data_IF_326165302786
#
_entry.id   IF_326165302786
#
_cell.length_a   1.000
_cell.length_b   1.000
_cell.length_c   1.000
_cell.angle_alpha   90.00
_cell.angle_beta   90.00
_cell.angle_gamma   90.00
#
_symmetry.space_group_name_H-M   'P 1'
#
loop_
_entity.id
_entity.type
_entity.pdbx_description
1 polymer ?
#
# COMPACT_ATOMS: atom_id res chain seq x y z
N UNK A 1 -16.63 -21.07 -32.53
CA UNK A 1 -16.64 -19.59 -31.76
C UNK A 1 -15.13 -19.75 -30.38
N UNK A 2 -14.20 -19.04 -30.26
CA UNK A 2 -13.87 -19.42 -29.14
C UNK A 2 -13.24 -18.12 -28.51
N UNK A 3 -13.94 -18.27 -27.53
CA UNK A 3 -14.16 -16.77 -26.56
C UNK A 3 -12.62 -16.90 -25.56
N UNK A 4 -12.27 -18.07 -25.16
CA UNK A 4 -11.25 -18.46 -24.46
C UNK A 4 -10.21 -18.05 -24.43
N UNK A 5 -9.77 -18.08 -26.23
CA UNK A 5 -8.64 -17.70 -26.28
C UNK A 5 -8.39 -16.37 -26.74
N UNK A 6 -9.06 -15.84 -26.72
CA UNK A 6 -9.03 -14.02 -25.91
C UNK A 6 -8.44 -13.84 -24.71
N UNK A 7 -9.59 -14.87 -23.49
CA UNK A 7 -8.95 -14.61 -22.79
C UNK A 7 -7.59 -15.62 -21.46
N UNK A 8 -7.26 -16.34 -22.88
CA UNK A 8 -5.97 -16.89 -22.53
C UNK A 8 -4.63 -16.06 -22.79
N UNK A 9 -4.99 -15.29 -24.08
CA UNK A 9 -4.46 -14.69 -24.63
C UNK A 9 -4.12 -13.05 -24.01
N UNK A 10 -5.41 -12.65 -23.28
CA UNK A 10 -5.35 -11.70 -23.00
C UNK A 10 -4.48 -11.23 -21.59
N UNK A 11 -3.84 -10.32 -21.50
CA UNK A 11 -2.97 -10.27 -19.98
C UNK A 11 -4.15 -10.25 -19.06
N UNK A 12 -4.09 -10.85 -17.96
CA UNK A 12 -4.56 -10.57 -16.48
C UNK A 12 -4.42 -9.18 -16.22
N UNK A 13 -5.04 -8.60 -15.72
CA UNK A 13 -4.81 -7.26 -15.20
C UNK A 13 -3.69 -7.32 -13.95
N UNK A 14 -2.89 -6.79 -13.82
CA UNK A 14 -2.15 -6.95 -12.79
C UNK A 14 -2.29 -5.71 -11.62
N UNK A 15 -2.72 -6.36 -10.46
CA UNK A 15 -3.89 -5.66 -9.45
C UNK A 15 -2.71 -5.93 -8.31
N UNK A 16 -2.11 -4.73 -7.27
CA UNK A 16 -1.54 -4.70 -5.99
C UNK A 16 -2.75 -3.87 -5.12
N UNK A 17 -2.36 -4.23 -3.72
CA UNK A 17 -2.91 -4.09 -3.13
C UNK A 17 -1.89 -3.40 -2.11
N UNK A 18 -1.94 -2.23 -1.52
CA UNK A 18 -0.74 -1.55 -0.63
C UNK A 18 -1.66 -1.29 0.57
N UNK A 19 -1.06 -1.63 1.61
CA UNK A 19 -1.99 -1.12 3.08
C UNK A 19 -0.62 -0.63 3.38
N UNK A 20 -1.15 0.77 3.82
CA UNK A 20 -0.07 2.11 4.16
C UNK A 20 -0.65 2.44 5.73
N UNK A 21 0.53 1.88 6.44
CA UNK A 21 0.23 2.44 7.91
C UNK A 21 0.10 1.59 8.47
N UNK A 22 -0.94 1.48 10.08
CA UNK A 22 -1.23 0.36 11.13
C UNK A 22 -2.29 -0.14 10.26
N UNK A 23 -3.13 0.40 10.51
CA UNK A 23 -4.79 0.47 9.92
C UNK A 23 -4.54 -0.48 8.72
N UNK A 24 -4.04 0.03 8.13
CA UNK A 24 -3.83 -0.21 6.55
C UNK A 24 -3.06 -1.66 6.30
N UNK A 25 -1.67 -1.86 7.06
CA UNK A 25 -1.48 -3.01 7.39
C UNK A 25 -2.14 -3.87 7.80
N UNK A 26 -2.94 -3.66 8.87
CA UNK A 26 -4.04 -4.64 9.45
C UNK A 26 -5.32 -4.83 8.27
N UNK A 27 -5.47 -4.21 7.83
CA UNK A 27 -6.41 -4.66 6.28
C UNK A 27 -6.05 -5.54 5.66
N UNK A 28 -4.73 -5.55 4.82
CA UNK A 28 -3.82 -6.10 4.11
C UNK A 28 -3.58 -7.79 4.83
N UNK A 29 -3.54 -7.94 6.47
CA UNK A 29 -3.26 -9.54 6.71
C UNK A 29 -4.47 -9.72 6.71
N UNK A 30 -5.47 -9.33 6.71
CA UNK A 30 -7.19 -9.50 7.14
C UNK A 30 -7.16 -10.67 5.68
N UNK A 31 -7.10 -9.62 4.42
CA UNK A 31 -7.07 -10.24 3.72
C UNK A 31 -6.76 -10.73 2.70
N UNK A 32 -5.82 -11.51 3.13
CA UNK A 32 -4.64 -12.64 3.29
C UNK A 32 -5.33 -13.64 3.86
N UNK A 33 -5.55 -13.61 5.10
CA UNK A 33 -5.93 -14.43 5.81
C UNK A 33 -7.60 -15.14 5.27
N UNK A 34 -8.12 -14.17 5.05
CA UNK A 34 -9.20 -14.34 3.65
C UNK A 34 -9.09 -15.44 2.70
N UNK A 35 -8.00 -15.25 2.39
CA UNK A 35 -7.25 -16.18 1.17
C UNK A 35 -8.05 -15.83 -0.37
N UNK A 36 -7.67 -14.24 -0.26
CA UNK A 36 -8.19 -13.69 -1.32
C UNK A 36 -7.05 -13.60 -2.38
N UNK A 37 -6.92 -14.51 -3.38
CA UNK A 37 -6.16 -14.75 -4.59
C UNK A 37 -6.20 -13.47 -5.50
N UNK A 38 -5.34 -13.31 -6.26
CA UNK A 38 -5.28 -12.55 -7.38
C UNK A 38 -4.19 -11.25 -7.35
N UNK A 39 -4.45 -10.37 -6.15
CA UNK A 39 -3.19 -9.28 -6.09
C UNK A 39 -2.01 -9.57 -5.40
N UNK A 40 -1.08 -8.58 -5.37
CA UNK A 40 0.43 -8.69 -4.71
C UNK A 40 0.17 -7.92 -3.95
N UNK A 41 -0.04 -8.26 -2.91
CA UNK A 41 -0.38 -8.01 -1.48
C UNK A 41 1.32 -7.08 -0.57
N UNK A 42 0.84 -5.46 -0.60
CA UNK A 42 2.27 -4.99 0.02
C UNK A 42 1.83 -4.18 1.61
N UNK A 43 2.66 -4.30 2.37
CA UNK A 43 2.40 -3.45 3.43
C UNK A 43 3.36 -2.41 4.06
N UNK A 44 3.16 -1.40 3.55
CA UNK A 44 4.25 0.00 3.93
C UNK A 44 4.19 0.70 4.90
N UNK A 45 5.33 0.82 5.62
CA UNK A 45 5.33 1.86 7.20
C UNK A 45 6.12 2.20 7.01
N UNK A 46 6.18 3.19 8.49
CA UNK A 46 7.49 3.36 9.15
C UNK A 46 8.15 2.88 10.00
N UNK A 47 7.14 2.12 10.77
CA UNK A 47 7.17 1.46 12.40
C UNK A 47 7.73 -0.37 11.85
N UNK A 48 8.65 -0.89 11.90
CA UNK A 48 9.23 -1.82 11.62
C UNK A 48 8.56 -3.07 12.34
N UNK A 49 8.13 -2.75 13.62
CA UNK A 49 7.50 -4.02 14.30
C UNK A 49 6.08 -4.23 13.78
N UNK A 50 5.36 -3.10 13.40
CA UNK A 50 4.05 -3.21 13.02
C UNK A 50 4.24 -4.33 11.33
N UNK A 51 5.21 -3.78 10.54
CA UNK A 51 5.61 -4.92 9.49
C UNK A 51 5.93 -6.15 9.57
N UNK A 52 6.65 -6.41 10.76
CA UNK A 52 6.93 -7.95 11.19
C UNK A 52 5.93 -9.12 11.65
N UNK A 53 5.23 -8.33 11.64
CA UNK A 53 3.45 -8.39 11.55
C UNK A 53 2.88 -9.26 9.91
N UNK A 54 3.50 -8.55 9.17
CA UNK A 54 2.64 -8.79 8.06
C UNK A 54 3.46 -10.14 6.98
N UNK A 55 3.33 -11.08 7.68
CA UNK A 55 4.31 -12.26 7.03
C UNK A 55 3.35 -12.80 5.84
N UNK A 56 4.39 -13.06 4.77
CA UNK A 56 3.75 -13.29 3.41
C UNK A 56 2.85 -12.23 2.51
N UNK A 57 3.43 -10.86 3.07
CA UNK A 57 2.91 -10.12 2.29
C UNK A 57 4.38 -9.16 1.87
N UNK A 58 4.62 -8.49 0.95
CA UNK A 58 6.01 -8.21 0.59
C UNK A 58 6.14 -6.68 1.22
N UNK A 59 7.15 -6.11 1.75
CA UNK A 59 7.36 -5.33 2.81
C UNK A 59 8.08 -3.78 2.25
N UNK A 60 7.40 -3.12 2.29
CA UNK A 60 8.00 -1.74 1.95
C UNK A 60 8.50 -1.18 3.20
N UNK A 61 9.50 -0.98 3.92
CA UNK A 61 9.55 0.20 5.39
C UNK A 61 9.98 1.39 4.32
N UNK A 62 9.20 2.26 5.17
CA UNK A 62 9.19 3.69 4.49
C UNK A 62 10.08 4.76 5.77
N UNK A 63 11.15 5.48 5.11
CA UNK A 63 11.19 6.44 5.89
C UNK A 63 12.44 6.39 6.81
N UNK A 64 13.26 5.06 6.71
CA UNK A 64 13.99 4.09 7.55
C UNK A 64 15.15 5.71 7.97
N UNK A 65 15.63 6.07 7.03
CA UNK A 65 16.75 7.37 7.82
C UNK A 65 15.90 8.57 8.54
N UNK A 66 14.65 8.60 8.49
CA UNK A 66 13.71 9.68 8.97
C UNK A 66 13.59 9.33 10.39
N UNK A 67 13.00 8.03 10.82
CA UNK A 67 12.18 7.23 11.51
C UNK A 67 12.91 6.11 12.74
N UNK A 68 13.76 5.39 11.91
CA UNK A 68 15.09 4.69 12.60
C UNK A 68 13.73 3.36 12.67
N UNK A 69 13.27 3.35 11.83
CA UNK A 69 11.87 2.45 12.10
C UNK A 69 11.15 2.11 13.56
N UNK A 70 10.85 3.73 14.00
CA UNK A 70 9.98 4.16 15.19
C UNK A 70 8.64 4.33 14.87
N UNK A 71 8.38 4.75 13.69
CA UNK A 71 7.35 5.46 13.17
C UNK A 71 7.23 6.31 13.26
N UNK A 72 5.79 7.21 12.78
CA UNK A 72 5.59 8.50 12.59
C UNK A 72 5.02 9.09 13.55
N UNK A 73 4.94 8.53 14.82
CA UNK A 73 4.21 9.10 16.32
C UNK A 73 2.98 9.79 15.70
N UNK A 74 2.01 9.13 14.80
CA UNK A 74 0.52 9.91 14.67
C UNK A 74 0.70 11.61 13.93
N UNK A 75 2.18 11.92 13.57
CA UNK A 75 2.38 12.94 12.68
C UNK A 75 2.16 12.60 11.36
N UNK A 76 1.42 13.03 10.61
CA UNK A 76 1.11 12.64 9.17
C UNK A 76 2.21 13.14 8.29
N UNK A 77 2.85 14.50 8.48
CA UNK A 77 3.82 15.26 7.80
C UNK A 77 5.52 14.19 7.79
N UNK A 78 5.43 13.23 8.82
CA UNK A 78 6.42 12.63 8.78
C UNK A 78 6.09 11.22 8.06
N UNK A 79 5.36 10.68 8.31
CA UNK A 79 4.43 10.28 6.73
C UNK A 79 4.70 10.45 6.02
N UNK A 80 4.49 11.64 5.38
CA UNK A 80 4.68 12.31 3.80
C UNK A 80 5.94 12.24 3.32
N UNK A 81 6.91 13.00 4.44
CA UNK A 81 8.50 12.82 4.37
C UNK A 81 9.03 11.78 4.15
N UNK A 82 8.23 10.48 4.76
CA UNK A 82 8.98 9.12 4.90
C UNK A 82 8.92 8.34 2.90
N UNK A 83 7.53 8.79 2.90
CA UNK A 83 6.99 8.72 1.67
C UNK A 83 8.13 9.12 0.49
N UNK A 84 7.65 10.50 0.69
CA UNK A 84 8.72 11.32 -0.38
C UNK A 84 10.09 10.82 -0.67
N UNK A 85 10.90 10.61 0.63
CA UNK A 85 12.42 9.91 0.29
C UNK A 85 12.44 8.71 -0.15
N UNK A 86 11.37 7.72 -0.08
CA UNK A 86 11.66 6.60 -0.82
C UNK A 86 10.56 6.63 -1.78
N UNK A 87 10.73 7.46 -2.64
CA UNK A 87 9.62 7.56 -4.04
C UNK A 87 10.16 6.50 -4.81
N UNK A 88 11.55 6.26 -5.33
CA UNK A 88 11.55 5.33 -6.23
C UNK A 88 11.66 4.14 -5.68
N UNK A 89 11.55 3.49 -4.60
CA UNK A 89 11.18 2.43 -3.76
C UNK A 89 9.85 2.01 -4.00
N UNK A 90 8.79 3.09 -3.46
CA UNK A 90 7.63 2.93 -4.36
C UNK A 90 7.59 2.89 -5.15
N UNK A 91 7.80 3.48 -6.61
CA UNK A 91 7.72 3.51 -7.70
C UNK A 91 8.10 2.34 -8.26
N UNK A 92 9.50 1.81 -7.83
CA UNK A 92 9.23 0.40 -8.02
C UNK A 92 8.47 -1.08 -8.00
N UNK A 93 8.18 -0.80 -6.85
CA UNK A 93 6.97 -1.19 -5.89
C UNK A 93 5.90 -1.33 -6.72
N UNK A 94 5.37 -0.77 -7.47
CA UNK A 94 4.26 -0.44 -8.16
C UNK A 94 4.31 -0.67 -9.18
N UNK A 95 5.83 -0.62 -10.20
CA UNK A 95 5.92 -0.70 -11.42
C UNK A 95 4.65 -2.04 -11.96
N UNK A 96 4.46 -1.57 -13.37
CA UNK A 96 3.77 -2.60 -13.98
C UNK A 96 2.50 -3.13 -13.32
N UNK A 97 1.89 -2.35 -12.43
CA UNK A 97 0.21 -2.42 -11.92
C UNK A 97 -0.16 -1.73 -13.20
N UNK A 98 -1.43 -2.45 -13.34
CA UNK A 98 -2.76 -2.22 -14.05
C UNK A 98 -3.27 -0.81 -13.06
N UNK A 99 -3.60 -1.91 -11.92
CA UNK A 99 -4.80 -0.95 -10.93
C UNK A 99 -3.83 -1.45 -9.66
N UNK A 100 -4.09 -0.67 -8.59
CA UNK A 100 -3.35 -0.02 -7.11
C UNK A 100 -4.50 0.43 -6.36
N UNK A 101 -5.13 -1.19 -5.30
CA UNK A 101 -6.22 -0.58 -4.20
C UNK A 101 -5.03 -0.07 -3.31
N UNK A 102 -5.37 1.45 -2.44
CA UNK A 102 -4.37 1.38 -1.19
C UNK A 102 -5.20 2.07 -0.07
N UNK A 103 -4.93 1.57 0.71
CA UNK A 103 -6.05 1.20 2.33
C UNK A 103 -4.91 1.65 3.29
N UNK A 104 -5.53 3.13 3.74
CA UNK A 104 -5.02 3.79 4.56
C UNK A 104 -5.75 3.82 5.62
N UNK A 105 -5.65 3.70 7.21
CA UNK A 105 -6.09 4.29 8.20
C UNK A 105 -6.56 6.07 8.42
N UNK A 106 -7.54 6.63 8.64
CA UNK A 106 -7.39 8.26 9.19
C UNK A 106 -6.53 8.22 10.54
N UNK A 107 -6.55 9.25 11.18
CA UNK A 107 -5.39 9.60 12.07
C UNK A 107 -4.08 8.70 12.55
N UNK A 108 -3.88 8.03 11.83
CA UNK A 108 -2.64 7.84 11.70
C UNK A 108 -1.49 8.82 11.39
N UNK A 109 0.19 8.41 11.69
CA UNK A 109 0.95 9.59 10.89
C UNK A 109 0.90 8.79 9.80
N UNK A 110 1.63 7.77 9.65
CA UNK A 110 1.83 6.94 8.48
C UNK A 110 0.84 7.01 7.03
N UNK A 111 -0.17 5.92 7.37
CA UNK A 111 -1.24 6.26 6.86
C UNK A 111 -2.09 7.48 6.09
N UNK A 112 -1.92 8.67 6.89
CA UNK A 112 -2.85 9.83 6.51
C UNK A 112 -1.42 10.56 5.72
N UNK A 113 -0.23 10.71 5.97
CA UNK A 113 1.10 11.42 5.35
C UNK A 113 1.20 10.86 4.13
N UNK A 114 1.72 9.31 3.81
CA UNK A 114 1.97 8.70 2.82
C UNK A 114 1.23 8.06 2.04
N UNK A 115 -0.30 8.09 2.24
CA UNK A 115 -1.07 7.30 1.33
C UNK A 115 -1.39 8.28 -0.04
N UNK A 116 -1.90 9.50 0.32
CA UNK A 116 -1.86 10.45 -0.89
C UNK A 116 0.07 10.44 -1.71
N UNK A 117 1.04 10.61 -1.42
CA UNK A 117 1.72 10.30 -1.67
C UNK A 117 2.06 9.33 -2.77
N UNK A 118 1.74 8.18 -1.97
CA UNK A 118 1.37 6.51 -2.74
C UNK A 118 0.81 6.63 -4.38
N UNK A 119 -0.44 7.30 -3.67
CA UNK A 119 -1.32 7.11 -4.99
C UNK A 119 -1.33 8.04 -5.97
N UNK A 120 -0.48 9.15 -5.83
CA UNK A 120 0.37 10.34 -6.85
C UNK A 120 0.76 9.39 -7.27
N UNK A 121 2.48 8.52 -7.02
CA UNK A 121 2.92 8.31 -7.85
C UNK A 121 2.33 6.65 -8.56
N UNK A 122 0.92 5.71 -7.87
CA UNK A 122 0.50 4.97 -8.54
C UNK A 122 0.02 5.68 -10.12
N UNK A 123 -0.51 6.97 -10.11
CA UNK A 123 -1.10 7.70 -11.00
C UNK A 123 -0.64 7.91 -12.06
N UNK A 124 0.73 8.21 -11.45
CA UNK A 124 1.68 8.90 -12.35
C UNK A 124 2.20 7.95 -13.20
N UNK A 125 2.53 6.22 -12.72
CA UNK A 125 2.70 5.12 -13.55
C UNK A 125 1.73 4.42 -14.64
N UNK A 126 0.55 5.43 -14.69
CA UNK A 126 -0.80 5.02 -15.68
C UNK A 126 -1.48 4.48 -14.82
N UNK A 127 -1.69 3.31 -13.33
CA UNK A 127 -2.31 2.45 -12.41
C UNK A 127 -3.60 3.11 -12.26
N UNK A 128 -4.89 2.35 -12.65
CA UNK A 128 -6.13 2.74 -12.05
C UNK A 128 -5.98 2.70 -10.54
N UNK A 129 -6.31 3.94 -9.83
CA UNK A 129 -5.90 3.93 -8.60
C UNK A 129 -7.02 4.28 -7.53
N UNK A 130 -7.34 3.27 -6.73
CA UNK A 130 -8.70 3.52 -5.28
C UNK A 130 -7.55 3.63 -3.84
N UNK A 131 -8.15 4.29 -3.79
CA UNK A 131 -8.02 4.99 -2.14
C UNK A 131 -8.91 4.58 -1.43
N UNK A 132 -8.94 3.39 -0.58
CA UNK A 132 -9.76 3.12 0.33
C UNK A 132 -9.28 3.50 2.20
N UNK A 133 -9.79 4.61 2.24
CA UNK A 133 -9.65 5.08 3.42
C UNK A 133 -10.73 4.79 4.71
N UNK A 134 -10.00 4.14 5.79
CA UNK A 134 -11.17 4.27 6.90
C UNK A 134 -10.99 5.05 8.05
N UNK A 135 -12.21 5.91 8.31
CA UNK A 135 -12.53 6.62 9.63
C UNK A 135 -12.64 6.64 10.82
N UNK A 136 -11.87 6.34 12.19
CA UNK A 136 -12.52 6.17 13.14
C UNK A 136 -13.92 6.87 13.22
N UNK A 137 -15.14 6.52 13.88
CA UNK A 137 -15.92 6.96 14.47
C UNK A 137 -16.04 6.81 15.87
N UNK A 138 -16.39 8.40 16.53
CA UNK A 138 -16.72 8.64 17.56
C UNK A 138 -17.99 8.55 18.41
N UNK A 139 -18.65 7.73 19.06
CA UNK A 139 -20.15 8.30 19.05
C UNK A 139 -20.25 8.57 20.81
#
# INVERSE_FOLDING_TARGET
MNWEIIEETGSKAKIKVIGVGGAGGNAVIHMMEHKIQGPDFICANTDSQALDKAKGATILKLGDNLTKGLGAGANPEVGKQAAERDRDAITEMLDGADMVFITAGMGGGTGTGAAPVIAQIAKELGALTVAVVTKPFSF
#
